data_IF_054348621565
#
_entry.id   IF_054348621565
#
_cell.length_a   1.000
_cell.length_b   1.000
_cell.length_c   1.000
_cell.angle_alpha   90.00
_cell.angle_beta   90.00
_cell.angle_gamma   90.00
#
_symmetry.space_group_name_H-M   'P 1'
#
loop_
_entity.id
_entity.type
_entity.pdbx_description
1 polymer ?
#
# COMPACT_ATOMS: atom_id res chain seq x y z
N UNK A 1 -15.59 -16.52 -2.37
CA UNK A 1 -14.10 -15.83 -3.03
C UNK A 1 -14.00 -14.51 -3.08
N UNK A 2 -13.50 -13.93 -1.99
CA UNK A 2 -13.03 -12.36 -1.72
C UNK A 2 -11.91 -12.02 -1.07
N UNK A 3 -11.50 -11.13 -1.31
CA UNK A 3 -10.04 -10.83 -0.73
C UNK A 3 -8.82 -9.86 -1.36
N UNK A 4 -8.44 -8.92 -1.09
CA UNK A 4 -7.27 -8.70 -2.06
C UNK A 4 -5.77 -9.33 -1.85
N UNK A 5 -5.37 -9.41 -3.15
CA UNK A 5 -4.11 -10.38 -2.86
C UNK A 5 -3.19 -9.13 -2.78
N UNK A 6 -2.31 -9.46 -1.76
CA UNK A 6 -0.98 -8.20 -1.33
C UNK A 6 0.04 -8.61 -2.71
N UNK A 7 -0.04 -10.00 -3.35
CA UNK A 7 0.79 -10.40 -4.61
C UNK A 7 0.48 -9.79 -6.14
N UNK A 8 -1.01 -9.35 -5.74
CA UNK A 8 -1.58 -8.90 -6.96
C UNK A 8 -0.81 -7.82 -7.66
N UNK A 9 -0.63 -7.33 -9.04
CA UNK A 9 0.46 -6.30 -9.37
C UNK A 9 -0.42 -5.20 -9.00
N UNK A 10 -1.67 -4.67 -9.10
CA UNK A 10 -2.07 -3.89 -8.61
C UNK A 10 -1.37 -3.09 -7.07
N UNK A 11 -1.55 -4.10 -6.08
CA UNK A 11 -1.09 -3.61 -4.72
C UNK A 11 0.34 -3.89 -4.67
N UNK A 12 1.34 -4.30 -5.71
CA UNK A 12 2.04 -4.45 -5.78
C UNK A 12 2.77 -3.38 -6.23
N UNK A 13 2.39 -2.85 -6.79
CA UNK A 13 2.28 -1.11 -7.59
C UNK A 13 2.18 -0.15 -6.91
N UNK A 14 0.95 0.03 -6.11
CA UNK A 14 0.68 0.76 -4.93
C UNK A 14 1.80 0.92 -3.65
N UNK A 15 2.23 -0.31 -3.24
CA UNK A 15 3.22 -0.65 -2.37
C UNK A 15 4.80 0.29 -3.02
N UNK A 16 4.87 0.22 -4.39
CA UNK A 16 6.16 0.08 -4.60
C UNK A 16 6.41 2.06 -4.62
N UNK A 17 4.80 2.72 -4.83
CA UNK A 17 4.63 4.26 -5.21
C UNK A 17 5.08 4.60 -3.59
N UNK A 18 4.53 3.68 -2.85
CA UNK A 18 4.27 4.12 -1.24
C UNK A 18 5.96 4.38 -0.64
N UNK A 19 6.88 2.93 -1.25
CA UNK A 19 8.14 3.35 -0.54
C UNK A 19 9.08 3.97 -1.40
N UNK A 20 8.89 4.33 -2.69
CA UNK A 20 9.50 5.42 -3.28
C UNK A 20 9.28 7.12 -2.81
N UNK A 21 8.64 7.15 -1.44
CA UNK A 21 8.15 8.24 -0.59
C UNK A 21 8.86 7.91 0.73
N UNK A 22 9.48 7.11 1.04
CA UNK A 22 9.64 6.11 2.25
C UNK A 22 8.51 6.42 2.76
N UNK A 23 7.50 5.37 2.20
CA UNK A 23 6.20 5.37 3.16
C UNK A 23 6.03 3.91 3.26
N UNK A 24 5.02 3.68 4.07
CA UNK A 24 4.60 2.07 4.26
C UNK A 24 2.95 1.81 4.02
N UNK A 25 3.01 0.59 3.18
CA UNK A 25 1.17 0.17 3.21
C UNK A 25 1.49 -1.17 3.72
N UNK A 26 -0.21 -0.40 4.18
CA UNK A 26 -0.48 -2.48 4.86
C UNK A 26 -1.97 -2.13 4.19
N UNK A 27 -2.38 -3.79 4.65
CA UNK A 27 -3.54 -4.44 3.68
C UNK A 27 -4.11 -5.25 4.55
N UNK A 28 -5.22 -5.25 5.17
CA UNK A 28 -5.60 -6.16 6.04
C UNK A 28 -6.92 -6.25 5.15
N UNK A 29 -7.05 -7.87 4.42
CA UNK A 29 -8.42 -8.57 3.50
C UNK A 29 -8.44 -9.80 4.25
N UNK A 30 -8.85 -10.31 4.97
CA UNK A 30 -9.81 -11.59 5.71
C UNK A 30 -10.61 -12.35 4.72
N UNK A 31 -10.46 -13.31 4.32
CA UNK A 31 -11.34 -14.16 3.32
C UNK A 31 -12.52 -13.68 3.76
N UNK A 32 -12.94 -13.36 2.83
CA UNK A 32 -15.31 -12.88 2.46
C UNK A 32 -15.12 -11.68 3.52
N UNK A 33 -14.38 -11.17 3.79
CA UNK A 33 -14.49 -10.26 4.34
C UNK A 33 -14.11 -8.42 3.52
N UNK A 34 -14.45 -7.18 4.60
CA UNK A 34 -13.62 -6.13 3.45
C UNK A 34 -12.59 -6.09 3.42
N UNK A 35 -11.93 -5.38 2.74
CA UNK A 35 -10.69 -4.75 2.02
C UNK A 35 -10.08 -3.67 2.89
N UNK A 36 -9.47 -3.38 3.37
CA UNK A 36 -8.74 -1.95 4.28
C UNK A 36 -7.38 -2.08 3.70
N UNK A 37 -7.20 -0.55 3.40
CA UNK A 37 -5.68 -0.38 2.98
C UNK A 37 -5.14 1.18 3.54
N UNK A 38 -4.08 0.92 4.13
CA UNK A 38 -3.72 2.22 5.33
C UNK A 38 -2.01 2.37 4.71
N UNK A 39 -2.10 3.56 3.90
CA UNK A 39 -1.04 4.61 3.57
C UNK A 39 -0.45 4.96 4.35
N UNK A 40 0.80 5.24 5.15
CA UNK A 40 1.58 6.38 6.05
C UNK A 40 2.71 6.47 5.35
N UNK A 41 2.55 7.90 5.10
CA UNK A 41 3.41 8.98 4.27
C UNK A 41 4.56 10.05 4.99
N UNK A 42 5.49 10.10 5.26
CA UNK A 42 6.16 11.42 5.51
C UNK A 42 4.72 12.76 5.15
N UNK A 43 5.60 13.70 6.03
CA UNK A 43 4.45 14.98 5.35
C UNK A 43 4.90 15.99 5.10
N UNK A 44 6.77 15.74 4.93
CA UNK A 44 7.45 16.27 4.20
C UNK A 44 8.30 15.66 2.99
N UNK A 45 8.06 16.46 1.57
CA UNK A 45 8.94 15.52 1.08
C UNK A 45 10.57 16.14 0.91
N UNK A 46 11.01 15.14 1.00
CA UNK A 46 12.69 15.43 0.78
C UNK A 46 12.49 16.04 -1.12
N UNK A 47 12.65 17.24 -0.92
CA UNK A 47 13.27 17.82 -2.37
C UNK A 47 14.98 17.10 -2.60
N UNK A 48 14.53 16.48 -3.69
CA UNK A 48 15.87 15.97 -4.52
C UNK A 48 16.95 17.77 -5.06
N UNK A 49 18.12 17.69 -4.14
CA UNK A 49 18.39 18.51 -4.45
C UNK A 49 19.59 18.67 -6.39
#
# INVERSE_FOLDING_TARGET
MGGADARGSGLVGLARRVAALDGRLEVDSPAGGPTVLTARLPTEVREEG
#
